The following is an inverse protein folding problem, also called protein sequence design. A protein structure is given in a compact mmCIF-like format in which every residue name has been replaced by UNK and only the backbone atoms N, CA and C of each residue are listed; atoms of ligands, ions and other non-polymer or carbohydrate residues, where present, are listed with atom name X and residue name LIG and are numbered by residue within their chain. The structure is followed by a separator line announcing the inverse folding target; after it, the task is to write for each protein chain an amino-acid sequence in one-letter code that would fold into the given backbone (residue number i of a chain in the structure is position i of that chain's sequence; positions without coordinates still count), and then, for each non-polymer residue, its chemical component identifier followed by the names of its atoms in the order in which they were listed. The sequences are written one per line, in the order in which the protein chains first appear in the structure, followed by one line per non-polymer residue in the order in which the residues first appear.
data_IF_625401508828
#
_entry.id   IF_625401508828
#
_cell.length_a   1.000
_cell.length_b   1.000
_cell.length_c   1.000
_cell.angle_alpha   90.00
_cell.angle_beta   90.00
_cell.angle_gamma   90.00
#
_symmetry.space_group_name_H-M   'P 1'
#
loop_
_entity.id
_entity.type
_entity.pdbx_description
1 polymer ?
#
# COMPACT_ATOMS: atom_id res chain seq x y z
N UNK A 1 25.58 11.20 24.60
CA UNK A 1 24.13 11.43 25.28
C UNK A 1 23.22 11.41 24.02
N UNK A 2 23.25 10.23 23.37
CA UNK A 2 21.80 10.34 22.23
C UNK A 2 20.81 10.25 22.88
N UNK A 3 19.72 11.24 22.31
CA UNK A 3 18.35 11.36 22.86
C UNK A 3 17.64 10.59 22.01
N UNK A 4 17.53 9.12 22.90
CA UNK A 4 15.97 8.25 22.48
C UNK A 4 15.25 9.00 21.71
N UNK A 5 14.91 9.05 20.59
CA UNK A 5 13.96 9.64 19.72
C UNK A 5 12.66 9.05 20.48
N UNK A 6 11.76 8.79 21.03
CA UNK A 6 10.73 8.49 21.05
C UNK A 6 9.94 8.22 20.32
N UNK A 7 9.24 6.75 20.25
CA UNK A 7 8.64 6.29 19.19
C UNK A 7 7.09 7.32 19.09
N UNK A 8 6.75 7.30 17.61
CA UNK A 8 5.56 7.63 17.23
C UNK A 8 4.20 7.43 17.92
N UNK A 9 4.46 5.59 18.26
CA UNK A 9 3.38 5.02 19.16
C UNK A 9 3.65 5.45 20.34
N UNK A 10 4.60 5.50 21.17
CA UNK A 10 4.57 6.48 22.80
C UNK A 10 4.36 7.40 22.60
N UNK A 11 4.26 8.34 21.51
CA UNK A 11 4.09 9.88 22.08
C UNK A 11 2.47 9.76 21.53
N UNK A 12 1.72 9.20 20.30
CA UNK A 12 0.09 9.01 20.58
C UNK A 12 -0.09 8.39 21.93
N UNK A 13 0.51 7.51 22.84
CA UNK A 13 0.08 6.99 24.00
C UNK A 13 0.20 8.46 24.78
N UNK A 14 1.01 8.51 25.41
CA UNK A 14 2.01 9.72 26.04
C UNK A 14 0.57 10.78 26.30
N UNK A 15 0.84 11.28 24.53
CA UNK A 15 0.26 12.74 24.76
C UNK A 15 -1.46 12.53 24.55
N UNK A 16 -2.12 11.32 24.30
CA UNK A 16 -3.21 11.24 24.05
C UNK A 16 -4.39 11.97 24.45
N UNK A 17 -4.30 12.09 26.29
CA UNK A 17 -5.31 13.65 26.91
C UNK A 17 -5.51 14.19 26.78
N UNK A 18 -4.28 14.93 25.65
CA UNK A 18 -4.02 16.27 24.97
C UNK A 18 -4.81 16.55 23.50
N UNK A 19 -5.17 16.05 23.06
CA UNK A 19 -6.36 15.51 22.02
C UNK A 19 -7.32 15.73 21.69
N UNK A 20 -7.79 16.90 20.90
CA UNK A 20 -8.84 16.99 20.39
C UNK A 20 -9.67 16.11 20.20
N UNK A 21 -11.16 16.11 19.83
CA UNK A 21 -11.81 15.07 20.31
C UNK A 21 -11.50 14.17 18.13
N UNK A 22 -11.19 14.82 17.77
CA UNK A 22 -11.11 14.26 15.69
C UNK A 22 -9.51 14.03 16.10
N UNK A 23 -8.57 14.47 16.78
CA UNK A 23 -7.19 13.56 16.60
C UNK A 23 -7.48 12.12 17.61
N UNK A 24 -8.25 12.03 18.92
CA UNK A 24 -8.33 10.92 19.46
C UNK A 24 -8.62 9.79 18.69
N UNK A 25 -9.95 10.18 17.52
CA UNK A 25 -10.19 9.17 16.51
C UNK A 25 -9.20 8.72 16.14
N UNK A 26 -8.24 9.68 15.30
CA UNK A 26 -7.22 9.24 14.33
C UNK A 26 -6.12 8.22 15.37
N UNK A 27 -5.94 8.93 16.27
CA UNK A 27 -4.63 8.29 17.08
C UNK A 27 -5.20 6.81 17.68
N UNK A 28 -6.83 7.03 18.02
CA UNK A 28 -7.58 5.24 18.08
C UNK A 28 -7.32 4.70 17.09
N UNK A 29 -7.64 4.71 15.70
CA UNK A 29 -7.83 3.95 14.89
C UNK A 29 -6.09 3.63 14.51
N UNK A 30 -5.43 4.61 14.44
CA UNK A 30 -3.98 4.62 14.14
C UNK A 30 -2.88 3.50 15.38
N UNK A 31 -3.27 3.61 16.60
CA UNK A 31 -3.04 2.77 17.65
C UNK A 31 -3.51 0.93 17.17
N UNK A 32 -4.76 1.04 16.61
CA UNK A 32 -5.74 -0.30 16.64
C UNK A 32 -4.88 -1.17 15.39
N UNK A 33 -4.64 -0.22 14.12
CA UNK A 33 -4.58 -0.48 12.90
C UNK A 33 -3.39 -0.56 12.41
N UNK A 34 -2.34 0.23 13.18
CA UNK A 34 -0.59 0.59 13.10
C UNK A 34 0.04 0.31 12.06
N UNK A 35 -0.24 -1.15 11.46
CA UNK A 35 0.30 -1.90 10.44
C UNK A 35 -0.23 -1.98 8.76
N UNK A 36 -1.93 -1.57 8.93
CA UNK A 36 -2.61 -0.80 7.76
C UNK A 36 -2.59 0.26 7.14
N UNK A 37 -2.13 1.45 8.40
CA UNK A 37 -2.08 2.82 8.62
C UNK A 37 -0.98 3.02 7.59
N UNK A 38 0.29 2.57 8.01
CA UNK A 38 1.68 2.71 7.23
C UNK A 38 1.33 2.91 5.33
N UNK A 39 0.63 1.46 4.91
CA UNK A 39 0.54 1.37 3.42
C UNK A 39 -0.84 2.56 3.04
N UNK A 40 -1.76 3.32 3.58
CA UNK A 40 -2.99 4.08 3.72
C UNK A 40 -3.12 5.34 2.61
N UNK A 41 -3.30 5.38 2.05
CA UNK A 41 -3.29 7.17 1.53
C UNK A 41 -4.24 8.25 2.84
N UNK A 42 -3.87 9.66 2.47
CA UNK A 42 -4.51 10.28 3.45
C UNK A 42 -5.91 10.22 3.16
N UNK A 43 -6.38 10.16 2.04
CA UNK A 43 -8.13 10.13 1.56
C UNK A 43 -8.59 9.08 2.41
N UNK A 44 -7.81 8.05 2.54
CA UNK A 44 -8.40 6.86 2.80
C UNK A 44 -8.71 7.00 4.39
N UNK A 45 -7.08 7.05 5.23
CA UNK A 45 -7.20 7.12 6.39
C UNK A 45 -8.12 8.33 7.31
N UNK A 46 -8.44 9.56 6.79
CA UNK A 46 -9.07 10.44 6.77
C UNK A 46 -10.52 9.93 7.05
N UNK A 47 -10.99 9.37 5.95
CA UNK A 47 -12.56 8.78 5.67
C UNK A 47 -12.67 8.21 6.65
N UNK A 48 -11.68 6.49 6.97
CA UNK A 48 -12.04 5.73 8.13
C UNK A 48 -11.66 6.18 9.47
N UNK A 49 -10.88 7.38 9.89
CA UNK A 49 -11.47 8.54 11.25
C UNK A 49 -12.09 9.18 10.98
N UNK A 50 -13.51 9.34 9.56
CA UNK A 50 -14.76 10.36 9.81
C UNK A 50 -13.86 11.98 10.09
N UNK A 51 -12.76 12.33 9.54
CA UNK A 51 -11.96 13.20 9.71
C UNK A 51 -11.62 14.21 8.20
N UNK A 52 -11.37 15.17 8.34
CA UNK A 52 -10.69 16.00 7.28
C UNK A 52 -9.41 15.55 6.91
N UNK A 53 -8.57 15.51 5.46
CA UNK A 53 -7.79 15.56 5.47
C UNK A 53 -7.15 16.46 5.94
N UNK A 54 -6.84 17.48 5.99
CA UNK A 54 -6.57 18.68 6.64
C UNK A 54 -5.93 18.53 8.08
N UNK A 55 -7.01 18.00 8.95
CA UNK A 55 -7.49 17.94 9.97
C UNK A 55 -6.16 16.21 10.64
N UNK A 56 -5.93 15.37 9.70
CA UNK A 56 -5.27 14.42 9.78
C UNK A 56 -3.98 15.20 9.46
N UNK A 57 -3.97 16.14 8.35
CA UNK A 57 -2.29 16.98 8.00
C UNK A 57 -1.92 17.69 9.45
N UNK A 58 -2.46 18.53 9.87
CA UNK A 58 -1.97 18.84 11.02
C UNK A 58 -1.64 18.32 12.58
N UNK A 59 -2.41 17.18 12.72
CA UNK A 59 -2.45 15.98 13.61
C UNK A 59 -0.97 15.92 13.67
N UNK A 60 -0.91 15.14 12.19
CA UNK A 60 0.83 14.58 11.71
C UNK A 60 1.80 15.38 12.33
N UNK A 61 1.93 16.96 12.15
CA UNK A 61 2.73 17.56 12.13
C UNK A 61 2.30 18.01 14.15
N UNK A 62 1.44 18.17 14.59
CA UNK A 62 1.74 18.29 16.03
C UNK A 62 2.46 17.58 16.55
N UNK A 63 1.93 16.02 16.06
CA UNK A 63 3.09 14.95 16.51
C UNK A 63 4.66 15.12 15.80
N UNK A 64 5.34 16.14 15.48
CA UNK A 64 6.18 16.54 14.90
C UNK A 64 6.85 15.60 13.55
N UNK A 65 6.04 15.28 12.88
CA UNK A 65 6.09 14.88 11.50
C UNK A 65 5.83 15.79 10.43
N UNK A 66 6.62 15.93 9.72
CA UNK A 66 7.11 17.22 8.39
C UNK A 66 5.74 16.81 7.81
N UNK A 67 4.62 15.92 7.76
CA UNK A 67 3.27 15.66 7.03
C UNK A 67 2.51 14.07 7.03
N UNK A 68 2.07 13.58 6.47
CA UNK A 68 1.37 12.51 6.30
C UNK A 68 2.15 11.28 6.24
N UNK A 69 3.09 11.78 4.96
CA UNK A 69 4.39 10.66 4.83
C UNK A 69 5.52 10.76 5.70
N UNK A 70 5.78 11.64 6.48
CA UNK A 70 7.04 11.32 7.14
C UNK A 70 6.28 10.58 8.79
N UNK A 71 4.90 11.07 9.09
CA UNK A 71 4.32 10.36 9.64
C UNK A 71 4.05 8.78 9.55
N UNK A 72 3.62 8.26 7.89
CA UNK A 72 4.10 7.38 8.16
C UNK A 72 5.30 6.72 8.12
N UNK A 73 6.73 7.24 7.30
CA UNK A 73 7.73 6.60 7.90
C UNK A 73 8.51 6.51 9.37
N UNK A 74 7.60 7.16 10.36
CA UNK A 74 7.66 7.14 11.64
C UNK A 74 6.88 5.90 12.01
N UNK A 75 6.01 5.96 12.04
CA UNK A 75 5.26 4.32 12.30
C UNK A 75 6.00 3.23 12.02
N UNK A 76 6.42 3.19 10.96
CA UNK A 76 7.00 2.03 10.16
C UNK A 76 8.49 1.58 11.18
N UNK A 77 9.26 3.03 11.45
CA UNK A 77 10.17 3.23 12.42
C UNK A 77 9.63 2.37 13.67
N UNK A 78 8.84 2.69 14.33
CA UNK A 78 7.96 2.82 15.44
C UNK A 78 7.45 1.84 15.35
N UNK A 79 7.37 0.96 14.44
CA UNK A 79 6.69 -0.73 14.71
C UNK A 79 7.73 -1.40 15.08
N UNK A 80 9.16 -1.23 14.64
CA UNK A 80 10.50 -1.78 15.35
C UNK A 80 10.78 -1.74 16.53
N UNK A 81 10.73 -0.47 17.08
CA UNK A 81 11.18 0.15 18.34
C UNK A 81 10.38 -0.40 19.32
N UNK A 82 8.75 -1.08 19.30
CA UNK A 82 8.17 -0.98 20.89
C UNK A 82 8.18 -2.58 21.09
N UNK A 83 8.99 -2.76 21.83
CA UNK A 83 9.34 -4.07 22.38
C UNK A 83 9.68 -3.95 23.85
N UNK A 84 8.61 -3.83 24.85
CA UNK A 84 7.93 -4.65 25.97
C UNK A 84 6.74 -4.29 26.54
N UNK A 85 6.60 -5.07 27.37
CA UNK A 85 5.27 -5.84 27.97
C UNK A 85 3.82 -6.07 27.05
N UNK A 86 3.62 -7.15 27.11
CA UNK A 86 2.74 -7.70 26.50
C UNK A 86 2.59 -8.45 25.02
N UNK A 87 3.40 -9.49 25.06
CA UNK A 87 3.26 -9.94 23.57
C UNK A 87 2.07 -10.49 23.19
N UNK A 88 1.45 -9.92 22.27
CA UNK A 88 0.89 -10.47 21.28
C UNK A 88 0.73 -11.72 20.71
N UNK A 89 0.20 -12.90 20.08
CA UNK A 89 0.88 -13.46 19.36
C UNK A 89 1.28 -13.00 17.51
N UNK A 90 1.27 -12.17 17.27
CA UNK A 90 1.62 -11.24 16.29
C UNK A 90 2.73 -10.79 16.59
N UNK A 91 3.20 -9.76 17.56
CA UNK A 91 4.60 -9.55 17.70
C UNK A 91 5.30 -10.55 17.94
N UNK A 92 5.58 -11.93 18.57
CA UNK A 92 6.18 -13.22 18.32
C UNK A 92 6.50 -13.75 16.73
N UNK A 93 5.63 -13.13 15.87
CA UNK A 93 6.14 -12.85 14.53
C UNK A 93 6.88 -11.62 13.61
N UNK A 94 7.09 -11.07 14.19
CA UNK A 94 7.77 -10.06 14.16
C UNK A 94 9.23 -9.79 13.97
N UNK A 95 9.62 -9.93 12.88
CA UNK A 95 11.72 -9.65 13.04
C UNK A 95 12.15 -8.56 14.18
N UNK A 96 12.77 -9.10 15.15
CA UNK A 96 13.55 -8.26 16.35
C UNK A 96 14.78 -7.71 15.90
N UNK A 97 15.59 -7.08 16.52
CA UNK A 97 16.83 -6.31 16.33
C UNK A 97 17.79 -7.42 17.12
N UNK A 98 16.94 -8.22 18.67
CA UNK A 98 17.59 -9.75 18.93
C UNK A 98 17.69 -11.30 18.24
N UNK A 99 16.99 -11.42 17.80
CA UNK A 99 16.62 -12.50 16.66
C UNK A 99 17.76 -12.82 16.33
N UNK A 100 18.20 -13.80 16.49
CA UNK A 100 19.31 -14.05 15.73
C UNK A 100 19.28 -14.49 13.91
N UNK A 101 20.29 -14.86 13.40
CA UNK A 101 19.62 -15.50 11.82
C UNK A 101 18.83 -16.03 11.68
N UNK A 102 19.09 -17.48 12.65
CA UNK A 102 18.28 -18.65 12.14
C UNK A 102 16.98 -18.32 12.60
N UNK A 103 16.64 -17.31 13.46
CA UNK A 103 15.43 -16.86 13.80
C UNK A 103 14.82 -16.25 13.17
N UNK A 104 15.23 -15.06 12.51
CA UNK A 104 15.29 -14.19 11.50
C UNK A 104 13.99 -14.91 10.01
N UNK A 105 15.38 -16.22 9.89
CA UNK A 105 15.08 -16.78 8.50
C UNK A 105 13.85 -17.39 8.98
N UNK A 106 13.84 -17.87 10.12
CA UNK A 106 12.31 -19.05 10.12
C UNK A 106 11.08 -17.79 10.15
N UNK A 107 10.90 -16.66 10.91
CA UNK A 107 10.31 -15.99 10.81
C UNK A 107 9.75 -15.21 9.47
N UNK A 108 10.55 -14.95 8.90
CA UNK A 108 10.61 -14.42 7.10
C UNK A 108 9.82 -15.40 6.51
N UNK A 109 10.17 -16.92 6.37
CA UNK A 109 9.55 -18.28 5.85
C UNK A 109 8.07 -18.20 6.54
N UNK A 110 7.98 -18.14 7.33
CA UNK A 110 6.66 -17.99 8.34
C UNK A 110 5.52 -16.92 7.20
N UNK A 111 6.33 -15.95 7.40
CA UNK A 111 5.09 -14.62 7.07
C UNK A 111 4.74 -14.70 5.81
N UNK A 112 6.02 -15.43 4.78
CA UNK A 112 5.78 -15.34 3.76
C UNK A 112 4.54 -16.38 3.37
N UNK A 113 4.74 -18.02 3.71
CA UNK A 113 4.08 -18.81 3.89
C UNK A 113 2.46 -18.70 4.29
N UNK A 114 2.35 -17.30 5.44
CA UNK A 114 1.14 -17.14 5.81
C UNK A 114 0.33 -16.22 4.70
N UNK A 115 1.12 -15.36 4.08
CA UNK A 115 0.58 -14.15 2.88
C UNK A 115 0.39 -15.39 1.74
N UNK A 116 1.18 -15.97 1.33
CA UNK A 116 0.52 -17.09 0.43
C UNK A 116 -0.63 -17.65 0.57
N UNK A 117 -0.85 -18.51 2.07
CA UNK A 117 -1.82 -19.05 2.21
C UNK A 117 -3.26 -17.97 2.19
N UNK A 118 -2.92 -16.63 2.73
CA UNK A 118 -4.24 -15.91 2.77
C UNK A 118 -4.66 -15.27 1.51
N UNK A 119 -3.19 -15.53 1.00
CA UNK A 119 -3.89 -14.46 -0.80
C UNK A 119 -4.39 -15.97 -1.47
N UNK A 120 -4.37 -16.81 -1.38
CA UNK A 120 -5.05 -18.52 -2.20
C UNK A 120 -6.40 -18.19 -1.38
N UNK A 121 -6.70 -18.15 0.16
CA UNK A 121 -8.02 -18.28 0.17
C UNK A 121 -8.87 -16.81 -0.10
N UNK A 122 -8.59 -15.85 -0.77
CA UNK A 122 -9.04 -14.96 -1.31
C UNK A 122 -9.04 -14.67 -2.75
N UNK A 123 -8.49 -15.88 -3.59
CA UNK A 123 -8.93 -16.10 -5.21
C UNK A 123 -10.00 -15.98 -5.36
N UNK A 124 -10.75 -15.74 -6.21
CA UNK A 124 -12.15 -15.68 -7.19
C UNK A 124 -11.32 -16.43 -8.86
N UNK A 125 -11.78 -17.93 -8.81
CA UNK A 125 -11.48 -17.59 -10.24
C UNK A 125 -11.85 -17.27 -11.16
N UNK A 126 -13.46 -16.83 -11.26
CA UNK A 126 -14.16 -16.76 -12.14
C UNK A 126 -13.62 -15.00 -12.34
N UNK A 127 -12.78 -14.73 -11.21
CA UNK A 127 -12.05 -12.93 -11.52
C UNK A 127 -11.40 -12.92 -12.46
N UNK A 128 -10.49 -14.28 -12.14
CA UNK A 128 -8.85 -14.58 -12.71
C UNK A 128 -9.61 -15.06 -14.23
N UNK A 129 -10.37 -15.87 -14.50
CA UNK A 129 -10.41 -16.16 -15.80
C UNK A 129 -11.62 -14.86 -16.60
N UNK A 130 -11.86 -14.37 -15.75
CA UNK A 130 -12.65 -12.74 -17.20
C UNK A 130 -11.19 -12.33 -17.21
N UNK A 131 -10.16 -11.83 -16.08
CA UNK A 131 -8.78 -10.93 -16.50
C UNK A 131 -8.18 -11.58 -17.46
N UNK A 132 -8.24 -13.24 -17.52
CA UNK A 132 -7.51 -13.98 -18.67
C UNK A 132 -7.77 -13.52 -19.92
N UNK A 133 -9.40 -13.59 -20.40
CA UNK A 133 -10.20 -13.30 -21.03
C UNK A 133 -10.06 -12.36 -21.77
N UNK A 134 -10.35 -10.97 -20.64
CA UNK A 134 -9.99 -9.80 -21.26
C UNK A 134 -8.52 -9.37 -21.85
N UNK A 135 -7.28 -9.99 -21.19
CA UNK A 135 -6.01 -10.30 -21.61
C UNK A 135 -5.97 -10.47 -23.34
N UNK A 136 -6.17 -11.76 -23.15
CA UNK A 136 -6.18 -12.37 -24.50
C UNK A 136 -6.96 -12.00 -26.05
N UNK A 137 -7.97 -10.99 -25.32
CA UNK A 137 -8.93 -10.53 -26.34
C UNK A 137 -8.40 -9.05 -26.55
N UNK A 138 -7.54 -8.67 -25.74
CA UNK A 138 -7.10 -6.85 -26.02
C UNK A 138 -6.12 -6.93 -27.29
N UNK A 139 -6.11 -5.92 -27.98
CA UNK A 139 -5.39 -6.00 -28.89
C UNK A 139 -3.81 -5.08 -28.24
N UNK A 140 -3.81 -4.07 -27.22
CA UNK A 140 -2.67 -3.96 -26.26
C UNK A 140 -3.03 -3.85 -25.19
N UNK A 141 -1.99 -4.51 -24.07
CA UNK A 141 -2.11 -4.31 -22.98
C UNK A 141 -1.30 -3.44 -22.32
N UNK A 142 -1.26 -2.64 -21.40
CA UNK A 142 -0.26 -1.51 -20.73
C UNK A 142 -0.25 -2.40 -19.15
N UNK A 143 1.17 -2.82 -19.01
CA UNK A 143 0.99 -2.42 -17.41
C UNK A 143 1.70 -1.61 -16.60
N UNK A 144 1.24 -1.18 -15.85
CA UNK A 144 1.33 0.17 -14.94
C UNK A 144 1.27 0.02 -12.79
N UNK A 145 1.92 0.68 -13.25
CA UNK A 145 1.75 0.98 -11.50
C UNK A 145 3.14 2.10 -10.96
N UNK A 146 2.75 2.52 -9.48
CA UNK A 146 3.77 3.30 -9.24
C UNK A 146 4.50 2.71 -7.89
N UNK A 147 6.12 3.09 -7.89
CA UNK A 147 7.03 2.88 -6.65
C UNK A 147 7.15 1.74 -7.02
N UNK A 148 7.26 0.84 -5.85
CA UNK A 148 7.31 -0.74 -5.64
C UNK A 148 6.36 -1.52 -6.64
N UNK A 149 5.24 -1.20 -6.92
CA UNK A 149 4.04 -1.55 -7.75
C UNK A 149 4.38 -1.38 -9.49
N UNK A 150 5.04 -0.29 -9.65
CA UNK A 150 5.60 -0.46 -10.78
C UNK A 150 6.63 -1.30 -11.08
N UNK A 151 7.43 -1.90 -10.07
CA UNK A 151 8.54 -3.07 -9.96
C UNK A 151 7.90 -4.30 -11.00
N UNK A 152 6.75 -4.25 -10.03
CA UNK A 152 5.55 -5.88 -10.66
C UNK A 152 4.48 -5.80 -11.72
N UNK A 153 4.77 -4.37 -12.30
CA UNK A 153 4.53 -4.24 -13.44
C UNK A 153 5.35 -4.15 -14.41
N UNK A 154 6.35 -3.96 -14.05
CA UNK A 154 7.77 -3.99 -14.76
C UNK A 154 7.70 -5.51 -15.13
N UNK A 155 7.93 -6.74 -13.91
CA UNK A 155 7.60 -7.89 -13.95
C UNK A 155 7.33 -8.57 -14.64
N UNK A 156 5.34 -8.62 -14.16
CA UNK A 156 4.47 -8.63 -15.24
C UNK A 156 4.95 -8.91 -16.84
N UNK A 157 5.67 -7.84 -17.37
CA UNK A 157 5.70 -7.09 -19.19
C UNK A 157 6.89 -8.55 -19.30
N UNK A 158 7.63 -8.43 -18.42
CA UNK A 158 8.79 -9.58 -18.79
C UNK A 158 8.61 -10.31 -19.01
N UNK A 159 7.54 -11.41 -18.50
CA UNK A 159 7.12 -12.76 -18.58
C UNK A 159 5.98 -12.61 -19.26
N UNK A 160 5.30 -11.88 -20.01
CA UNK A 160 4.32 -11.51 -20.96
C UNK A 160 5.16 -11.72 -22.55
N UNK A 161 5.89 -10.30 -22.42
CA UNK A 161 6.65 -10.67 -23.60
C UNK A 161 7.33 -11.69 -23.96
N UNK A 162 7.79 -12.63 -23.55
CA UNK A 162 8.20 -13.93 -23.52
C UNK A 162 6.88 -15.00 -25.08
N UNK A 163 5.76 -14.38 -24.59
CA UNK A 163 4.91 -15.11 -25.10
C UNK A 163 4.17 -14.46 -26.29
N UNK A 164 3.99 -13.19 -25.70
CA UNK A 164 3.32 -12.27 -26.82
C UNK A 164 4.29 -10.59 -27.23
N UNK A 165 4.11 -9.48 -28.00
CA UNK A 165 4.37 -8.93 -28.14
C UNK A 165 3.51 -7.62 -28.20
N UNK A 166 2.05 -7.81 -27.74
CA UNK A 166 1.16 -6.86 -27.59
C UNK A 166 0.58 -6.08 -26.02
N UNK A 167 2.18 -6.54 -25.09
CA UNK A 167 2.07 -6.05 -23.47
C UNK A 167 3.20 -5.02 -23.72
N UNK A 168 3.06 -4.06 -23.36
CA UNK A 168 3.84 -3.29 -23.00
C UNK A 168 4.07 -2.23 -21.59
N UNK A 169 4.78 -1.98 -21.04
CA UNK A 169 5.12 -1.51 -19.91
C UNK A 169 5.38 0.09 -19.85
N UNK A 170 4.61 1.10 -19.14
CA UNK A 170 5.22 2.57 -19.21
C UNK A 170 5.24 2.87 -17.41
N UNK A 171 6.23 2.84 -17.21
CA UNK A 171 7.13 3.59 -15.45
C UNK A 171 6.25 5.08 -14.72
N UNK A 172 6.71 5.73 -15.70
CA UNK A 172 6.69 7.53 -15.50
C UNK A 172 5.18 7.61 -15.76
N UNK A 173 4.46 8.05 -14.66
CA UNK A 173 2.97 8.57 -14.62
C UNK A 173 2.62 9.46 -15.36
N UNK A 174 3.18 10.19 -15.68
CA UNK A 174 2.58 11.42 -16.77
C UNK A 174 2.78 10.68 -18.09
N UNK A 175 3.52 9.71 -18.14
CA UNK A 175 3.79 8.91 -19.58
C UNK A 175 2.76 7.40 -19.79
N UNK A 176 2.66 6.97 -18.24
CA UNK A 176 0.76 6.34 -18.30
C UNK A 176 -0.12 7.06 -18.87
N UNK A 177 -0.24 8.30 -18.31
CA UNK A 177 -1.67 8.59 -18.44
C UNK A 177 -1.82 9.32 -19.91
N UNK A 178 -0.52 9.73 -20.86
CA UNK A 178 -0.49 9.74 -21.99
C UNK A 178 -0.55 8.67 -22.93
N UNK A 179 -0.32 7.72 -22.92
CA UNK A 179 -0.42 6.32 -23.57
C UNK A 179 -1.38 5.72 -23.32
N UNK A 180 -2.16 5.76 -21.92
CA UNK A 180 -3.63 5.57 -22.05
C UNK A 180 -4.82 6.03 -22.16
N UNK A 181 -4.89 7.28 -22.30
CA UNK A 181 -5.48 8.19 -22.91
C UNK A 181 -5.72 8.10 -24.46
N UNK A 182 -4.67 7.28 -25.19
CA UNK A 182 -4.58 6.86 -26.80
C UNK A 182 -5.28 5.46 -26.57
N UNK A 183 -5.58 5.01 -26.07
CA UNK A 183 -6.18 3.30 -26.04
C UNK A 183 -7.73 3.04 -26.60
N UNK A 184 -7.64 2.22 -27.50
CA UNK A 184 -9.01 1.94 -27.38
C UNK A 184 -9.97 1.06 -26.87
N UNK A 185 -11.43 0.69 -27.13
CA UNK A 185 -11.96 -0.15 -26.03
C UNK A 185 -11.44 -1.42 -26.39
N UNK A 186 -10.82 -1.69 -27.23
CA UNK A 186 -10.22 -3.08 -27.17
C UNK A 186 -9.17 -3.46 -26.78
N UNK A 187 -8.61 -2.47 -25.77
CA UNK A 187 -7.17 -2.91 -25.32
C UNK A 187 -7.36 -2.98 -23.79
N UNK A 188 -6.52 -3.16 -23.02
CA UNK A 188 -6.99 -3.63 -21.44
C UNK A 188 -5.97 -3.00 -20.94
N UNK A 189 -5.84 -2.62 -19.53
CA UNK A 189 -4.83 -2.05 -18.46
C UNK A 189 -4.80 -3.38 -16.77
N UNK A 190 -3.42 -3.30 -17.06
CA UNK A 190 -2.90 -4.06 -16.14
C UNK A 190 -2.33 -3.38 -14.79
N UNK A 191 -3.44 -2.54 -14.01
CA UNK A 191 -2.59 -2.15 -13.11
C UNK A 191 -2.47 -2.75 -11.76
N UNK A 192 -0.91 -2.66 -11.22
CA UNK A 192 -0.96 -2.91 -10.00
C UNK A 192 -1.05 -1.82 -8.51
N UNK A 193 -1.47 -2.35 -7.71
CA UNK A 193 -1.73 -0.71 -6.81
C UNK A 193 -1.73 -2.06 -5.20
N UNK A 194 -0.93 -1.52 -4.62
CA UNK A 194 -0.81 -2.39 -2.58
C UNK A 194 -1.95 -1.71 -2.44
N UNK A 195 -2.41 -0.19 -2.11
CA UNK A 195 -3.18 0.40 -1.38
C UNK A 195 -4.71 0.53 -2.63
N UNK A 196 -4.67 -0.12 -3.62
CA UNK A 196 -5.89 0.15 -4.39
C UNK A 196 -6.42 1.63 -4.44
N UNK A 197 -6.00 3.07 -3.91
CA UNK A 197 -6.37 4.36 -3.94
C UNK A 197 -5.28 5.33 -3.95
N UNK A 198 -4.35 5.11 -4.32
CA UNK A 198 -3.24 6.12 -5.43
C UNK A 198 -3.65 7.36 -6.30
N UNK A 199 -3.55 8.17 -5.77
CA UNK A 199 -4.21 9.24 -6.90
C UNK A 199 -3.76 8.62 -8.47
N UNK A 200 -2.41 8.26 -8.34
CA UNK A 200 -2.28 7.85 -9.91
C UNK A 200 -3.28 6.56 -10.42
N UNK A 201 -3.61 5.82 -9.70
CA UNK A 201 -4.59 5.20 -10.28
C UNK A 201 -6.29 5.54 -10.35
N UNK A 202 -6.23 6.02 -9.66
CA UNK A 202 -7.73 7.13 -9.82
C UNK A 202 -7.77 8.01 -10.66
N UNK A 203 -6.97 8.84 -11.16
CA UNK A 203 -6.81 9.53 -12.56
C UNK A 203 -6.79 8.75 -14.09
N UNK A 204 -6.03 7.55 -13.44
CA UNK A 204 -5.54 6.34 -14.90
C UNK A 204 -7.32 5.36 -15.01
N UNK A 205 -8.12 5.14 -13.48
CA UNK A 205 -9.30 4.56 -13.61
C UNK A 205 -9.95 5.89 -14.21
N UNK A 206 -9.87 6.97 -14.49
CA UNK A 206 -10.67 8.01 -15.13
C UNK A 206 -10.79 8.03 -16.33
N UNK A 207 -9.77 8.23 -17.06
CA UNK A 207 -9.22 8.43 -17.79
C UNK A 207 -9.68 6.65 -18.89
N UNK A 208 -9.56 5.76 -18.41
CA UNK A 208 -10.00 4.08 -18.80
C UNK A 208 -11.10 4.43 -18.75
N UNK A 209 -12.36 4.74 -18.05
CA UNK A 209 -13.41 4.54 -18.03
C UNK A 209 -14.30 5.43 -19.01
N UNK A 210 -13.55 6.90 -18.92
CA UNK A 210 -14.29 7.92 -20.72
C UNK A 210 -13.72 7.15 -21.93
N UNK A 211 -12.32 6.45 -22.22
CA UNK A 211 -12.03 5.34 -23.11
C UNK A 211 -12.88 4.39 -22.91
N UNK A 212 -13.61 3.94 -22.45
CA UNK A 212 -14.24 2.28 -22.18
C UNK A 212 -13.07 1.61 -22.01
N UNK A 213 -11.91 1.28 -21.72
CA UNK A 213 -10.76 0.95 -21.57
C UNK A 213 -10.98 -0.02 -20.48
N UNK A 214 -10.52 -1.15 -20.75
CA UNK A 214 -10.80 -2.40 -19.53
C UNK A 214 -9.48 -2.13 -18.76
N UNK A 215 -9.94 -2.10 -17.46
CA UNK A 215 -8.83 -1.70 -16.32
C UNK A 215 -9.45 -3.13 -15.24
N UNK A 216 -7.65 -3.87 -15.00
CA UNK A 216 -7.97 -4.81 -14.74
C UNK A 216 -6.65 -4.99 -12.94
#
# INVERSE_FOLDING_TARGET
MELRQESILSKLRTDYDTFTRAEKKIADYVLTYKFDVQYMSITELAAKCGVAEATLTRFCRTLGCGGFTGFKLALAKGSSLSLTAGESEEMKKAINPSDTLGEMCQKLYNADREALSQTYQQIDPEQILRAVDYIQKAGRVYCCGQGGSGILAMEAWGRFITVTNKVQCVQDSHMQAMAISLLEPEDAILYFSFSGATKDLMDIAQIAGQAKVRLL
#
